data_IF_383147680270
#
_entry.id   IF_383147680270
#
_cell.length_a   1.000
_cell.length_b   1.000
_cell.length_c   1.000
_cell.angle_alpha   90.00
_cell.angle_beta   90.00
_cell.angle_gamma   90.00
#
_symmetry.space_group_name_H-M   'P 1'
#
loop_
_entity.id
_entity.type
_entity.pdbx_description
1 polymer ?
#
# COMPACT_ATOMS: atom_id res chain seq x y z
N UNK A 1 5.97 32.94 42.62
CA UNK A 1 6.87 31.63 43.23
C UNK A 1 6.87 31.57 41.68
N UNK A 2 7.77 31.54 40.83
CA UNK A 2 8.01 31.65 39.48
C UNK A 2 8.13 29.59 39.33
N UNK A 3 7.39 29.03 39.13
CA UNK A 3 7.11 27.37 38.43
C UNK A 3 8.34 27.27 37.39
N UNK A 4 9.34 26.42 37.02
CA UNK A 4 9.92 25.65 36.83
C UNK A 4 9.32 25.23 35.42
N UNK A 5 8.68 26.02 33.89
CA UNK A 5 7.96 25.14 32.73
C UNK A 5 9.21 23.67 32.97
N UNK A 6 8.39 23.06 33.14
CA UNK A 6 9.14 21.43 32.63
C UNK A 6 9.40 21.72 31.05
N UNK A 7 10.26 20.71 31.22
CA UNK A 7 11.47 20.73 29.90
C UNK A 7 10.67 19.68 29.07
N UNK A 8 9.68 19.95 28.10
CA UNK A 8 9.03 18.50 27.75
C UNK A 8 10.06 18.10 26.30
N UNK A 9 10.61 17.42 26.85
CA UNK A 9 11.31 15.98 25.47
C UNK A 9 10.29 15.72 24.89
N UNK A 10 10.08 16.65 23.65
CA UNK A 10 9.64 16.38 22.37
C UNK A 10 10.18 15.28 21.14
N UNK A 11 10.90 14.48 21.22
CA UNK A 11 11.57 13.68 20.24
C UNK A 11 10.02 13.59 18.56
N UNK A 12 10.51 14.86 18.16
CA UNK A 12 9.85 14.91 16.96
C UNK A 12 10.50 13.79 15.65
N UNK A 13 9.96 12.81 15.40
CA UNK A 13 10.76 12.36 14.56
C UNK A 13 11.40 12.66 13.29
N UNK A 14 12.34 13.38 13.11
CA UNK A 14 12.75 14.36 11.67
C UNK A 14 12.80 13.15 10.77
N UNK A 15 12.46 13.32 9.75
CA UNK A 15 12.65 12.63 8.42
C UNK A 15 14.26 11.82 8.24
N UNK A 16 14.93 12.73 8.98
CA UNK A 16 16.50 12.00 8.71
C UNK A 16 16.88 11.02 9.58
N UNK A 17 16.01 10.90 10.75
CA UNK A 17 16.08 9.68 11.53
C UNK A 17 15.95 8.43 11.13
N UNK A 18 14.79 8.28 10.28
CA UNK A 18 14.72 7.38 9.29
C UNK A 18 13.22 6.74 9.76
N UNK A 19 12.70 7.05 11.02
CA UNK A 19 11.67 6.57 11.68
C UNK A 19 10.39 7.56 10.30
N UNK A 20 9.46 6.74 10.52
CA UNK A 20 8.15 7.22 9.82
C UNK A 20 6.54 6.42 10.63
N UNK A 21 6.16 7.44 10.73
CA UNK A 21 4.67 7.69 11.81
C UNK A 21 3.86 7.57 10.54
N UNK A 22 2.71 6.21 10.40
CA UNK A 22 1.55 6.46 10.01
C UNK A 22 0.32 6.68 11.01
N UNK A 23 -0.22 7.67 11.17
CA UNK A 23 -1.47 7.82 11.99
C UNK A 23 -2.66 7.24 10.91
N UNK A 24 -3.49 6.62 11.86
CA UNK A 24 -4.50 6.13 11.32
C UNK A 24 -5.52 6.32 11.95
N UNK A 25 -7.06 7.09 11.68
CA UNK A 25 -7.75 6.92 12.41
C UNK A 25 -8.55 5.73 12.42
N UNK A 26 -9.05 5.04 13.28
CA UNK A 26 -10.09 4.10 13.65
C UNK A 26 -11.28 4.19 13.45
N UNK A 27 -12.29 3.91 12.62
CA UNK A 27 -13.63 4.20 12.52
C UNK A 27 -14.18 3.18 12.22
N UNK A 28 -15.13 2.99 12.70
CA UNK A 28 -16.07 1.88 12.35
C UNK A 28 -16.24 1.42 10.79
N UNK A 29 -16.73 2.80 10.53
CA UNK A 29 -16.91 3.11 8.58
C UNK A 29 -15.54 2.93 8.05
N UNK A 30 -14.30 3.06 8.59
CA UNK A 30 -13.13 2.55 7.81
C UNK A 30 -12.12 1.57 8.42
N UNK A 31 -12.17 0.77 8.60
CA UNK A 31 -11.52 -0.54 9.38
C UNK A 31 -10.15 -0.29 8.88
N UNK A 32 -9.37 -0.43 9.48
CA UNK A 32 -7.62 -0.53 9.65
C UNK A 32 -7.15 -1.33 8.37
N UNK A 33 -6.93 -0.37 7.33
CA UNK A 33 -6.24 -1.78 6.26
C UNK A 33 -5.42 -2.26 7.12
N UNK A 34 -5.28 -3.96 6.90
CA UNK A 34 -3.85 -4.61 7.39
C UNK A 34 -2.69 -4.54 6.67
N UNK A 35 -2.60 -3.24 5.61
CA UNK A 35 -1.40 -3.12 5.33
C UNK A 35 -1.44 -1.46 4.82
N UNK A 36 -0.34 -0.75 4.63
CA UNK A 36 -0.52 0.42 4.34
C UNK A 36 0.89 0.47 2.90
N UNK A 37 1.23 1.19 2.39
CA UNK A 37 2.18 1.45 1.14
C UNK A 37 3.19 2.85 1.82
N UNK A 38 4.83 2.54 1.95
CA UNK A 38 5.51 3.25 2.29
C UNK A 38 6.61 2.54 1.12
N UNK A 39 6.85 4.39 0.60
CA UNK A 39 8.24 4.68 -0.49
C UNK A 39 7.57 3.11 -1.79
N UNK A 40 6.09 2.79 -1.86
CA UNK A 40 5.87 1.69 -2.91
C UNK A 40 5.91 0.16 -1.98
N UNK A 41 6.62 0.25 -0.82
CA UNK A 41 6.29 -1.24 -0.62
C UNK A 41 5.12 -1.32 0.44
N UNK A 42 4.41 -2.57 0.18
CA UNK A 42 2.88 -2.77 0.43
C UNK A 42 3.48 -3.42 1.83
N UNK A 43 3.85 -2.59 3.34
CA UNK A 43 4.02 -3.08 4.67
C UNK A 43 2.24 -3.68 5.10
N UNK A 44 2.18 -4.82 5.68
CA UNK A 44 1.24 -5.82 6.30
C UNK A 44 1.68 -5.62 7.86
N UNK A 45 0.42 -4.95 8.81
CA UNK A 45 -0.23 -5.57 9.75
C UNK A 45 -0.53 -6.42 10.11
N UNK A 46 -0.30 -7.15 11.31
CA UNK A 46 -0.99 -8.37 12.05
C UNK A 46 -1.76 -7.62 12.89
N UNK A 47 -3.12 -7.87 13.16
CA UNK A 47 -4.04 -6.97 14.13
C UNK A 47 -4.73 -8.72 14.82
N UNK A 48 -4.49 -8.65 15.95
CA UNK A 48 -5.11 -10.18 16.73
C UNK A 48 -6.50 -10.21 16.31
N UNK A 49 -6.89 -11.13 15.59
CA UNK A 49 -8.57 -11.37 15.55
C UNK A 49 -9.43 -10.42 14.22
N UNK A 50 -8.21 -10.47 13.31
CA UNK A 50 -8.20 -10.07 11.89
C UNK A 50 -7.64 -10.53 11.22
N UNK A 51 -8.54 -11.73 9.99
CA UNK A 51 -7.52 -11.90 8.60
C UNK A 51 -7.00 -11.31 8.01
N UNK A 52 -5.78 -11.28 7.59
CA UNK A 52 -5.25 -10.28 6.60
C UNK A 52 -5.65 -10.22 5.52
N UNK A 53 -5.87 -8.90 4.93
CA UNK A 53 -6.90 -9.19 3.33
C UNK A 53 -5.87 -9.92 2.43
N UNK A 54 -6.21 -10.42 1.17
CA UNK A 54 -5.69 -11.62 0.82
C UNK A 54 -4.56 -10.14 -0.51
N UNK A 55 -2.99 -10.81 -0.70
CA UNK A 55 -1.98 -9.75 -1.00
C UNK A 55 -2.14 -9.12 -2.58
N UNK A 56 -3.16 -10.38 -3.32
CA UNK A 56 -3.57 -9.91 -4.97
C UNK A 56 -4.50 -8.76 -5.07
N UNK A 57 -5.48 -8.90 -4.34
CA UNK A 57 -6.97 -8.02 -4.59
C UNK A 57 -7.11 -7.59 -3.68
N UNK A 58 -6.85 -7.67 -2.38
CA UNK A 58 -7.19 -6.89 -0.81
C UNK A 58 -8.26 -7.07 -0.33
N UNK A 59 -9.09 -7.96 -0.79
CA UNK A 59 -10.37 -8.39 -0.47
C UNK A 59 -9.95 -9.25 0.52
N UNK A 60 -11.05 -9.54 2.16
CA UNK A 60 -10.77 -10.47 2.96
C UNK A 60 -11.51 -11.77 2.43
N UNK A 61 -11.27 -12.76 3.21
CA UNK A 61 -11.41 -14.11 3.34
C UNK A 61 -10.85 -15.05 2.30
N UNK A 62 -9.93 -14.83 1.83
CA UNK A 62 -8.45 -15.71 1.57
C UNK A 62 -7.41 -15.18 1.26
N UNK A 63 -6.02 -15.84 1.08
CA UNK A 63 -4.62 -15.30 1.20
C UNK A 63 -3.74 -15.93 -0.09
N UNK A 64 -3.48 -15.07 -1.12
CA UNK A 64 -2.66 -15.28 -1.92
C UNK A 64 -2.91 -16.47 -2.66
N UNK A 65 -2.62 -17.93 -2.59
CA UNK A 65 -2.97 -19.19 -3.38
C UNK A 65 -4.32 -19.29 -3.45
N UNK A 66 -5.03 -18.93 -3.15
CA UNK A 66 -6.75 -19.10 -3.31
C UNK A 66 -7.70 -17.59 -4.02
N UNK A 67 -6.47 -16.80 -4.62
CA UNK A 67 -6.96 -15.79 -5.35
C UNK A 67 -7.22 -15.78 -6.40
N UNK A 68 -8.15 -16.06 -7.16
CA UNK A 68 -8.54 -16.38 -8.47
C UNK A 68 -8.63 -14.72 -9.53
N UNK A 69 -8.21 -13.38 -8.81
CA UNK A 69 -8.66 -12.09 -9.43
C UNK A 69 -7.53 -12.11 -10.53
N UNK A 70 -7.91 -11.39 -11.55
CA UNK A 70 -7.11 -11.79 -12.71
C UNK A 70 -6.22 -10.67 -12.69
N UNK A 71 -4.49 -10.56 -13.29
CA UNK A 71 -3.75 -9.93 -13.53
C UNK A 71 -3.70 -8.99 -14.65
N UNK A 72 -3.62 -7.64 -14.66
CA UNK A 72 -3.21 -7.44 -15.85
C UNK A 72 -2.01 -6.74 -16.04
N UNK A 73 -1.80 -7.78 -17.08
CA UNK A 73 -0.13 -7.63 -17.15
C UNK A 73 0.71 -5.98 -17.90
N UNK A 74 -0.39 -5.22 -18.36
CA UNK A 74 -0.46 -3.91 -18.79
C UNK A 74 0.01 -2.73 -17.61
N UNK A 75 -0.96 -2.86 -16.82
CA UNK A 75 -1.01 -2.20 -15.63
C UNK A 75 -0.45 -2.69 -14.71
N UNK A 76 -0.04 -4.17 -13.80
CA UNK A 76 0.22 -4.99 -13.33
C UNK A 76 -0.21 -4.56 -12.14
N UNK A 77 -1.73 -4.58 -12.00
CA UNK A 77 -2.54 -4.62 -10.78
C UNK A 77 -3.26 -6.29 -10.93
N UNK A 78 -3.97 -6.24 -9.88
CA UNK A 78 -5.16 -7.43 -10.02
C UNK A 78 -6.34 -6.72 -9.51
N UNK A 79 -7.11 -6.57 -10.83
CA UNK A 79 -8.02 -6.81 -11.19
C UNK A 79 -9.47 -6.73 -12.00
N UNK A 80 -8.57 -7.10 -13.41
CA UNK A 80 -9.13 -7.26 -14.56
C UNK A 80 -7.59 -8.19 -15.40
N UNK A 81 -8.50 -8.90 -16.42
CA UNK A 81 -7.71 -9.76 -17.67
C UNK A 81 -6.85 -8.83 -18.40
N UNK A 82 -5.40 -9.45 -18.78
CA UNK A 82 -4.63 -8.32 -19.93
C UNK A 82 -5.31 -7.57 -21.37
N UNK A 83 -6.42 -8.40 -21.71
CA UNK A 83 -7.47 -8.55 -22.91
C UNK A 83 -8.34 -7.94 -22.63
N UNK A 84 -8.95 -7.50 -21.62
CA UNK A 84 -10.08 -6.63 -21.10
C UNK A 84 -9.39 -5.23 -21.15
N UNK A 85 -8.04 -5.14 -20.61
CA UNK A 85 -7.39 -3.90 -20.65
C UNK A 85 -7.54 -2.47 -21.42
N UNK A 86 -8.21 -2.01 -21.49
CA UNK A 86 -8.22 -0.27 -22.57
C UNK A 86 -7.17 -0.05 -22.01
N UNK A 87 -6.86 0.18 -20.82
CA UNK A 87 -5.70 1.51 -20.27
C UNK A 87 -4.55 1.66 -20.84
N UNK A 88 -3.82 2.25 -20.86
CA UNK A 88 -2.75 2.33 -21.41
C UNK A 88 -1.49 1.72 -20.36
N UNK A 89 -0.23 1.79 -20.71
CA UNK A 89 1.09 1.10 -19.69
C UNK A 89 1.15 2.21 -18.74
N UNK A 90 1.19 2.12 -17.45
CA UNK A 90 1.23 3.15 -16.58
C UNK A 90 2.60 3.62 -15.88
N UNK A 91 3.81 2.99 -16.91
CA UNK A 91 5.25 2.78 -16.80
C UNK A 91 5.55 4.06 -18.41
N UNK A 92 4.69 4.13 -19.38
CA UNK A 92 5.18 4.99 -20.56
C UNK A 92 4.02 5.35 -21.47
N UNK A 93 2.70 5.26 -20.87
CA UNK A 93 1.78 5.29 -22.00
C UNK A 93 1.58 4.60 -23.06
N UNK A 94 2.06 3.45 -23.44
CA UNK A 94 2.18 3.07 -24.70
C UNK A 94 0.78 1.48 -24.55
N UNK A 95 0.82 0.64 -25.50
CA UNK A 95 -0.48 -0.58 -25.72
C UNK A 95 0.75 -1.55 -25.47
N UNK A 96 1.69 -1.78 -25.22
CA UNK A 96 2.36 -3.24 -24.73
C UNK A 96 2.04 -3.25 -23.20
N UNK A 97 2.34 -4.69 -22.95
CA UNK A 97 2.10 -4.74 -21.68
C UNK A 97 3.73 -4.34 -20.79
N UNK A 98 3.43 -4.09 -19.60
CA UNK A 98 4.52 -3.34 -18.81
C UNK A 98 5.85 -4.31 -18.23
N UNK A 99 5.26 -5.38 -18.96
CA UNK A 99 6.65 -6.81 -18.55
C UNK A 99 7.74 -6.65 -20.24
N UNK A 100 6.97 -6.10 -21.19
CA UNK A 100 7.69 -5.83 -22.15
C UNK A 100 7.96 -4.10 -22.38
N UNK A 101 7.40 -3.38 -21.35
CA UNK A 101 7.94 -2.31 -21.42
C UNK A 101 9.40 -1.31 -21.29
N UNK A 102 10.25 -1.20 -21.71
CA UNK A 102 11.92 -0.82 -21.62
C UNK A 102 11.96 0.64 -21.23
N UNK A 103 10.93 1.60 -21.27
CA UNK A 103 11.22 2.44 -20.58
C UNK A 103 11.32 2.78 -19.24
N UNK A 104 12.68 3.89 -19.08
CA UNK A 104 12.60 3.60 -17.34
C UNK A 104 11.48 4.16 -16.63
N UNK A 105 11.65 3.79 -15.01
CA UNK A 105 10.76 4.48 -14.76
C UNK A 105 11.48 5.74 -14.11
N UNK A 106 10.50 6.71 -14.12
CA UNK A 106 11.11 8.28 -13.55
C UNK A 106 10.52 7.95 -12.04
#
# INVERSE_FOLDING_TARGET
MSGIEGARYEDHPSIRAGTRYLKVDMRLQNPLSNFARVRGHKETFEYHGEKPPCRRCNQKGHFKAPCDTPNCARWGVFMHHTDTCTEPCRRCGGAQARVDCTARKS
#
